data_IF_266900596522
#
_entry.id   IF_266900596522
#
_cell.length_a   1.000
_cell.length_b   1.000
_cell.length_c   1.000
_cell.angle_alpha   90.00
_cell.angle_beta   90.00
_cell.angle_gamma   90.00
#
_symmetry.space_group_name_H-M   'P 1'
#
loop_
_entity.id
_entity.type
_entity.pdbx_description
1 polymer ?
#
# COMPACT_ATOMS: atom_id res chain seq x y z
N UNK A 1 12.45 9.36 -13.80
CA UNK A 1 11.54 8.71 -13.06
C UNK A 1 11.72 7.99 -12.32
N UNK A 2 11.17 7.95 -10.85
CA UNK A 2 11.68 7.11 -9.83
C UNK A 2 10.80 6.54 -9.33
N UNK A 3 10.97 5.04 -9.24
CA UNK A 3 10.20 3.83 -9.16
C UNK A 3 10.51 3.39 -7.60
N UNK A 4 9.66 3.56 -6.65
CA UNK A 4 9.98 2.40 -5.51
C UNK A 4 8.99 1.32 -5.18
N UNK A 5 9.12 -0.02 -4.85
CA UNK A 5 8.40 -1.11 -4.55
C UNK A 5 8.49 -1.25 -3.26
N UNK A 6 7.69 -1.92 -2.47
CA UNK A 6 7.37 -1.97 -1.46
C UNK A 6 7.84 -0.95 -0.61
N UNK A 7 6.97 0.15 -0.91
CA UNK A 7 7.40 1.00 -0.37
C UNK A 7 6.98 1.67 0.41
N UNK A 8 5.90 0.92 1.44
CA UNK A 8 5.55 0.71 2.75
C UNK A 8 6.91 0.05 4.05
N UNK A 9 7.60 -0.60 3.72
CA UNK A 9 8.68 -1.10 4.01
C UNK A 9 9.61 0.22 4.04
N UNK A 10 10.22 1.03 3.79
CA UNK A 10 11.29 1.57 3.36
C UNK A 10 11.24 3.02 4.46
N UNK A 11 12.46 3.56 4.81
CA UNK A 11 12.52 4.27 5.36
C UNK A 11 12.05 5.79 5.03
N UNK A 12 11.38 6.88 5.67
CA UNK A 12 10.99 8.17 5.18
C UNK A 12 12.13 8.69 4.55
N UNK A 13 13.63 8.46 5.78
CA UNK A 13 14.54 9.35 5.07
C UNK A 13 14.69 8.74 3.69
N UNK A 14 15.06 7.38 3.76
CA UNK A 14 15.53 7.57 2.09
C UNK A 14 14.25 7.69 0.95
N UNK A 15 12.90 7.79 1.28
CA UNK A 15 11.89 8.23 0.44
C UNK A 15 12.43 9.60 -0.15
N UNK A 16 12.82 10.54 0.82
CA UNK A 16 12.82 11.63 0.65
C UNK A 16 14.22 11.81 0.04
N UNK A 17 14.78 11.19 0.00
CA UNK A 17 16.49 11.29 -0.38
C UNK A 17 15.86 11.13 -1.92
N UNK A 18 15.47 9.48 -1.43
CA UNK A 18 14.75 9.79 -3.15
C UNK A 18 14.22 10.04 -4.61
N UNK A 19 13.32 10.87 -3.46
CA UNK A 19 12.19 12.06 -4.45
C UNK A 19 12.96 13.13 -4.39
N UNK A 20 13.99 13.66 -3.09
CA UNK A 20 14.55 14.81 -3.84
C UNK A 20 15.37 15.49 -5.10
N UNK A 21 15.29 14.01 -5.53
CA UNK A 21 15.84 14.76 -6.90
C UNK A 21 15.81 15.27 -7.65
N UNK A 22 13.55 14.79 -8.05
CA UNK A 22 12.49 14.93 -8.58
C UNK A 22 12.47 16.63 -8.57
N UNK A 23 13.04 17.25 -9.60
CA UNK A 23 13.22 18.73 -9.49
C UNK A 23 12.96 19.24 -11.27
N UNK A 24 12.75 18.29 -12.54
CA UNK A 24 12.12 18.97 -13.49
C UNK A 24 10.80 18.66 -13.57
N UNK A 25 10.00 18.93 -14.42
CA UNK A 25 8.56 19.01 -14.14
C UNK A 25 7.92 18.13 -15.03
N UNK A 26 9.15 16.69 -15.69
CA UNK A 26 8.67 16.04 -16.25
C UNK A 26 8.54 14.64 -15.84
N UNK A 27 9.39 14.84 -14.70
CA UNK A 27 10.05 13.96 -13.28
C UNK A 27 8.83 13.51 -13.19
N UNK A 28 8.65 12.03 -12.82
CA UNK A 28 7.43 11.18 -12.33
C UNK A 28 8.20 10.65 -11.03
N UNK A 29 7.32 10.22 -10.26
CA UNK A 29 7.72 9.22 -8.81
C UNK A 29 6.12 8.42 -8.50
N UNK A 30 6.74 6.89 -8.60
CA UNK A 30 5.82 6.15 -8.82
C UNK A 30 6.34 5.03 -7.14
N UNK A 31 5.05 4.81 -6.11
CA UNK A 31 5.44 4.25 -5.16
C UNK A 31 4.52 2.87 -5.42
N UNK A 32 5.44 1.79 -5.03
CA UNK A 32 4.04 0.54 -5.02
C UNK A 32 4.25 -0.34 -3.92
N UNK A 33 3.06 -0.92 -3.49
CA UNK A 33 3.64 -1.77 -2.14
C UNK A 33 2.31 -2.47 -1.67
N UNK A 34 2.64 -3.36 -0.45
CA UNK A 34 1.37 -3.84 0.24
C UNK A 34 0.96 -2.85 0.97
N UNK A 35 -0.01 -2.53 1.85
CA UNK A 35 -0.39 -1.53 2.69
C UNK A 35 0.08 -2.70 3.67
N UNK A 36 1.33 -2.45 4.37
CA UNK A 36 1.63 -2.81 5.53
C UNK A 36 1.70 -2.32 6.67
N UNK A 37 1.60 -1.10 6.82
CA UNK A 37 2.13 0.07 7.99
C UNK A 37 0.76 1.17 7.92
N UNK A 38 0.49 1.53 9.06
CA UNK A 38 -1.08 3.01 9.18
C UNK A 38 0.30 3.68 9.22
N UNK A 39 1.40 4.01 8.96
CA UNK A 39 2.03 5.25 9.36
C UNK A 39 3.30 5.38 8.27
N UNK A 40 3.82 6.50 8.00
CA UNK A 40 5.23 6.74 7.22
C UNK A 40 4.59 7.57 5.79
N UNK A 41 5.70 7.73 4.89
CA UNK A 41 5.03 8.48 3.87
C UNK A 41 4.19 7.77 2.55
N UNK A 42 4.06 6.32 2.61
CA UNK A 42 3.20 5.75 1.55
C UNK A 42 1.60 5.24 1.99
N UNK A 43 2.01 5.23 3.63
CA UNK A 43 0.44 5.82 4.33
C UNK A 43 0.00 7.07 3.70
N UNK A 44 0.59 7.94 4.22
CA UNK A 44 -0.20 9.33 3.54
C UNK A 44 -0.04 9.71 2.49
N UNK A 45 0.68 9.26 1.54
CA UNK A 45 -0.03 9.04 0.47
C UNK A 45 -1.40 8.66 -0.25
N UNK A 46 -2.07 8.26 0.46
CA UNK A 46 -3.43 7.44 0.23
C UNK A 46 -4.08 8.50 1.35
N UNK A 47 -3.74 8.94 2.10
CA UNK A 47 -4.43 9.89 3.27
C UNK A 47 -4.37 11.28 2.75
N UNK A 48 -3.43 11.84 3.62
CA UNK A 48 -3.67 13.36 4.09
C UNK A 48 -2.65 13.90 2.61
N UNK A 49 -1.74 13.30 2.30
CA UNK A 49 -0.87 13.68 1.02
C UNK A 49 -2.09 13.28 0.10
N UNK A 50 -2.80 12.61 -0.81
CA UNK A 50 -3.62 11.96 -1.48
C UNK A 50 -4.15 13.28 -2.58
N UNK A 51 -4.77 13.14 -3.57
CA UNK A 51 -5.04 14.55 -4.20
C UNK A 51 -6.58 14.12 -3.69
N UNK A 52 -7.00 13.66 -3.48
CA UNK A 52 -8.32 13.71 -2.51
C UNK A 52 -8.03 14.75 -1.13
N UNK A 53 -7.49 14.32 -0.17
CA UNK A 53 -7.24 15.14 0.55
C UNK A 53 -6.45 16.96 0.25
N UNK A 54 -6.59 16.70 -0.74
CA UNK A 54 -5.91 18.15 -1.00
C UNK A 54 -3.79 18.10 -1.48
N UNK A 55 -3.59 17.02 -1.53
CA UNK A 55 -2.16 16.51 -1.74
C UNK A 55 -2.03 16.42 -3.26
N UNK A 56 -0.55 15.94 -3.46
CA UNK A 56 -0.07 16.00 -5.16
C UNK A 56 -0.28 14.31 -5.13
N UNK A 57 -0.28 13.41 -4.41
CA UNK A 57 -0.21 12.45 -4.96
C UNK A 57 -1.68 11.55 -5.39
N UNK A 58 -1.35 11.00 -6.54
CA UNK A 58 -2.80 10.27 -7.13
C UNK A 58 -2.70 8.76 -6.23
N UNK A 59 -3.54 8.06 -5.55
CA UNK A 59 -3.91 7.38 -4.46
C UNK A 59 -4.24 5.85 -5.56
N UNK A 60 -3.93 4.94 -5.52
CA UNK A 60 -4.42 3.25 -6.52
C UNK A 60 -4.76 2.61 -5.81
N UNK A 61 -6.26 1.98 -5.50
CA UNK A 61 -5.87 0.55 -4.43
C UNK A 61 -6.14 -0.88 -5.52
N UNK A 62 -5.45 -1.49 -6.01
CA UNK A 62 -6.07 -2.53 -6.67
C UNK A 62 -6.42 -3.77 -5.45
N UNK A 63 -7.62 -4.06 -5.52
CA UNK A 63 -8.12 -5.27 -4.70
C UNK A 63 -8.14 -6.46 -5.31
N UNK A 64 -7.97 -7.80 -4.95
CA UNK A 64 -7.89 -8.89 -5.50
C UNK A 64 -9.13 -9.12 -5.89
N UNK A 65 -9.74 -9.05 -5.10
CA UNK A 65 -11.15 -10.00 -5.51
C UNK A 65 -11.90 -9.66 -6.72
N UNK A 66 -11.41 -8.30 -6.97
CA UNK A 66 -11.89 -7.48 -8.18
C UNK A 66 -11.34 -7.63 -9.39
N UNK A 67 -10.20 -8.30 -9.03
CA UNK A 67 -9.13 -8.26 -10.33
C UNK A 67 -9.24 -9.62 -11.52
N UNK A 68 -9.81 -9.81 -12.25
CA UNK A 68 -9.73 -10.78 -13.58
C UNK A 68 -9.09 -11.47 -13.66
N UNK A 69 -7.64 -11.35 -13.01
CA UNK A 69 -6.61 -11.58 -13.19
C UNK A 69 -6.27 -12.90 -11.75
N UNK A 70 -6.95 -12.63 -11.17
CA UNK A 70 -6.92 -13.48 -9.72
C UNK A 70 -8.15 -14.53 -9.83
N UNK A 71 -8.00 -15.50 -9.98
CA UNK A 71 -8.74 -16.56 -10.16
C UNK A 71 -9.76 -16.93 -8.83
N UNK A 72 -10.86 -17.47 -8.65
CA UNK A 72 -12.05 -17.62 -7.49
C UNK A 72 -11.00 -18.40 -6.61
N UNK A 73 -9.88 -19.68 -6.94
CA UNK A 73 -9.72 -20.96 -6.45
C UNK A 73 -8.32 -19.76 -5.99
N UNK A 74 -8.06 -19.61 -6.68
CA UNK A 74 -6.82 -18.51 -5.57
C UNK A 74 -7.12 -17.71 -4.41
N UNK A 75 -8.28 -16.73 -4.83
CA UNK A 75 -9.10 -15.97 -3.46
C UNK A 75 -9.34 -17.42 -2.67
N UNK A 76 -9.74 -18.16 -2.88
CA UNK A 76 -10.21 -19.00 -1.78
C UNK A 76 -9.18 -19.73 -0.76
N UNK A 77 -7.84 -20.15 -1.84
CA UNK A 77 -7.07 -20.08 -0.73
C UNK A 77 -6.42 -20.04 0.00
N UNK A 78 -6.50 -18.26 -0.40
CA UNK A 78 -6.16 -17.11 0.36
C UNK A 78 -6.72 -17.02 1.77
N UNK A 79 -8.03 -16.77 1.73
CA UNK A 79 -9.09 -17.32 2.74
C UNK A 79 -8.95 -17.98 3.05
N UNK A 80 -9.07 -19.46 3.13
CA UNK A 80 -8.35 -20.61 4.02
C UNK A 80 -7.04 -20.03 4.54
N UNK A 81 -6.05 -19.71 3.87
CA UNK A 81 -4.74 -19.12 4.57
C UNK A 81 -4.82 -18.39 5.81
N UNK A 82 -5.73 -17.77 5.61
CA UNK A 82 -6.12 -16.79 6.79
C UNK A 82 -7.10 -16.62 7.67
N UNK A 83 -7.79 -17.79 7.74
CA UNK A 83 -8.66 -18.11 8.41
C UNK A 83 -9.80 -17.21 7.73
N UNK A 84 -10.37 -16.15 7.78
CA UNK A 84 -11.56 -15.24 6.89
C UNK A 84 -10.85 -13.97 6.31
N UNK A 85 -11.74 -13.48 5.59
CA UNK A 85 -11.99 -12.16 4.88
C UNK A 85 -11.79 -10.95 6.14
N UNK A 86 -11.95 -11.27 7.35
CA UNK A 86 -12.16 -10.37 8.22
C UNK A 86 -10.13 -10.54 8.69
N UNK A 87 -9.05 -11.56 8.34
CA UNK A 87 -8.06 -11.18 8.82
C UNK A 87 -7.08 -9.93 8.36
N UNK A 88 -6.33 -9.58 9.41
CA UNK A 88 -5.45 -8.70 8.55
C UNK A 88 -4.89 -8.80 7.66
N UNK A 89 -4.18 -9.74 7.50
CA UNK A 89 -3.36 -10.57 6.55
C UNK A 89 -4.05 -10.19 4.82
N UNK A 90 -5.58 -10.54 5.38
CA UNK A 90 -5.80 -10.90 4.44
C UNK A 90 -6.50 -9.76 3.63
N UNK A 91 -6.47 -8.76 4.62
CA UNK A 91 -7.35 -7.14 3.95
C UNK A 91 -6.07 -6.90 3.24
N UNK A 92 -4.55 -7.13 4.13
CA UNK A 92 -3.68 -6.24 3.53
C UNK A 92 -3.32 -7.11 2.07
N UNK A 93 -3.26 -7.72 2.34
CA UNK A 93 -2.49 -8.65 0.87
C UNK A 93 -3.67 -9.22 -0.13
N UNK A 94 -4.88 -9.11 0.09
CA UNK A 94 -5.97 -9.48 -1.18
C UNK A 94 -6.71 -8.18 -1.29
N UNK A 95 -7.20 -7.42 -0.25
CA UNK A 95 -8.03 -5.93 -0.27
C UNK A 95 -7.15 -5.33 -0.76
N UNK A 96 -5.74 -5.01 -0.49
CA UNK A 96 -5.13 -4.07 -0.95
C UNK A 96 -5.48 -2.71 0.54
N UNK A 97 -6.60 -3.33 1.44
CA UNK A 97 -6.79 -2.29 2.80
C UNK A 97 -5.09 -2.07 3.64
N UNK A 98 -5.30 -1.04 4.21
CA UNK A 98 -4.32 -0.20 5.49
C UNK A 98 -4.78 -1.41 6.64
N UNK A 99 -4.33 -1.39 7.44
CA UNK A 99 -4.34 -2.43 8.91
C UNK A 99 -4.89 -0.66 10.08
N UNK A 100 -5.80 -1.28 10.85
CA UNK A 100 -6.13 -0.23 11.78
C UNK A 100 -4.92 -0.51 12.99
N UNK A 101 -5.27 0.42 14.01
CA UNK A 101 -4.25 0.43 15.14
C UNK A 101 -4.34 -1.04 15.81
N UNK A 102 -5.50 -1.87 15.53
CA UNK A 102 -5.45 -3.28 16.39
C UNK A 102 -5.00 -4.64 15.72
N UNK A 103 -5.07 -4.26 14.10
CA UNK A 103 -4.47 -4.96 12.85
C UNK A 103 -3.47 -5.01 13.31
N UNK A 104 -2.21 -4.01 13.81
CA UNK A 104 -0.97 -3.24 13.58
C UNK A 104 -0.35 -4.31 14.84
N UNK A 105 -0.59 -4.54 15.82
CA UNK A 105 -0.21 -5.08 16.55
C UNK A 105 -0.56 -7.13 16.21
N UNK A 106 -0.84 -7.09 15.61
CA UNK A 106 -1.38 -8.87 15.23
C UNK A 106 -0.12 -8.90 14.31
N UNK A 107 0.52 -8.20 13.15
CA UNK A 107 1.09 -8.06 12.03
C UNK A 107 2.94 -7.41 12.61
N UNK A 108 2.94 -6.98 13.40
CA UNK A 108 4.40 -6.56 14.04
C UNK A 108 4.65 -8.00 14.63
N UNK A 109 4.59 -8.89 14.69
CA UNK A 109 4.77 -10.46 15.47
C UNK A 109 6.05 -10.87 14.68
#
# INVERSE_FOLDING_TARGET
>A
MVWVDEASGVDDAVLDVAFGALTHEDNRAVMTSQPTRNAGMFYETHHKLSHRAGGVWIALTFNGEESPLVSKQSLEEQRQKYGSREDAQYKIRVLGEFPDLSDEFLITK
#
